data_IF_209117368846
#
_entry.id   IF_209117368846
#
_cell.length_a   1.000
_cell.length_b   1.000
_cell.length_c   1.000
_cell.angle_alpha   90.00
_cell.angle_beta   90.00
_cell.angle_gamma   90.00
#
_symmetry.space_group_name_H-M   'P 1'
#
loop_
_entity.id
_entity.type
_entity.pdbx_description
1 polymer ?
#
# COMPACT_ATOMS: atom_id res chain seq x y z
N UNK A 1 37.41 -4.86 -7.12
CA UNK A 1 38.06 -6.32 -7.11
C UNK A 1 37.44 -6.08 -5.44
N UNK A 2 37.45 -7.93 -5.35
CA UNK A 2 37.48 -8.27 -4.29
C UNK A 2 38.31 -8.91 -3.81
N UNK A 3 38.59 -9.01 -3.02
CA UNK A 3 39.52 -9.89 -2.22
C UNK A 3 39.14 -11.89 -2.02
N UNK A 4 39.96 -12.63 -2.45
CA UNK A 4 39.83 -14.31 -2.31
C UNK A 4 40.19 -14.27 -0.60
N UNK A 5 39.46 -15.04 0.30
CA UNK A 5 39.58 -15.75 1.01
C UNK A 5 39.72 -17.30 1.35
N UNK A 6 41.01 -17.71 2.17
CA UNK A 6 41.02 -19.10 2.22
C UNK A 6 40.06 -19.90 3.08
N UNK A 7 39.66 -20.41 2.60
CA UNK A 7 38.80 -21.40 3.70
C UNK A 7 39.30 -22.24 4.27
N UNK A 8 39.23 -22.76 5.67
CA UNK A 8 39.41 -23.37 6.59
C UNK A 8 39.20 -25.51 6.16
N UNK A 9 37.88 -25.21 5.90
CA UNK A 9 37.08 -26.60 4.92
C UNK A 9 37.26 -26.64 3.39
N UNK A 10 36.83 -27.48 3.01
CA UNK A 10 37.09 -27.55 1.66
C UNK A 10 35.39 -27.82 1.02
N UNK A 11 35.61 -26.92 -0.09
CA UNK A 11 33.53 -27.14 -0.39
C UNK A 11 33.93 -27.88 -1.49
N UNK A 12 33.43 -29.07 -1.52
CA UNK A 12 33.55 -29.71 -3.18
C UNK A 12 32.61 -29.05 -3.76
N UNK A 13 31.54 -28.60 -3.73
CA UNK A 13 30.52 -27.68 -4.42
C UNK A 13 30.86 -26.57 -4.30
N UNK A 14 30.62 -26.12 -6.02
CA UNK A 14 29.99 -24.38 -6.03
C UNK A 14 29.38 -23.99 -5.34
N UNK A 15 29.44 -23.12 -3.89
CA UNK A 15 28.23 -22.43 -3.22
C UNK A 15 28.37 -20.86 -3.40
N UNK A 16 26.92 -20.83 -3.14
CA UNK A 16 26.60 -19.49 -2.82
C UNK A 16 25.52 -18.87 -2.02
N UNK A 17 26.12 -18.52 -0.95
CA UNK A 17 25.27 -18.08 0.61
C UNK A 17 25.32 -16.59 1.23
N UNK A 18 24.46 -16.63 1.81
CA UNK A 18 24.78 -15.40 2.84
C UNK A 18 25.49 -15.66 4.37
N UNK A 19 26.46 -14.83 4.57
CA UNK A 19 26.69 -14.52 6.18
C UNK A 19 27.13 -13.31 6.60
N UNK A 20 27.55 -13.32 7.71
CA UNK A 20 27.16 -11.62 8.52
C UNK A 20 25.81 -11.15 8.15
N UNK A 21 24.55 -11.69 8.38
CA UNK A 21 23.46 -10.99 8.24
C UNK A 21 23.16 -10.26 9.91
N UNK A 22 23.44 -8.77 9.05
CA UNK A 22 22.66 -7.85 10.26
C UNK A 22 21.21 -7.10 9.71
N UNK A 23 20.99 -6.30 10.37
CA UNK A 23 19.27 -5.53 9.75
C UNK A 23 19.69 -4.52 8.79
N UNK A 24 20.92 -4.11 8.69
CA UNK A 24 21.21 -3.36 7.47
C UNK A 24 22.55 -3.64 6.30
N UNK A 25 22.67 -5.00 6.71
CA UNK A 25 24.56 -5.51 5.96
C UNK A 25 24.17 -6.97 5.73
N UNK A 26 24.66 -7.67 4.95
CA UNK A 26 25.05 -8.81 5.14
C UNK A 26 26.17 -9.21 3.72
N UNK A 27 26.90 -10.48 3.91
CA UNK A 27 27.80 -10.86 2.92
C UNK A 27 27.18 -11.92 1.77
N UNK A 28 27.41 -11.59 0.72
CA UNK A 28 27.16 -12.73 -0.15
C UNK A 28 28.33 -13.09 -0.20
N UNK A 29 28.51 -14.58 -0.14
CA UNK A 29 29.64 -15.32 -0.28
C UNK A 29 29.88 -16.78 -1.58
N UNK A 30 30.53 -15.99 -2.26
CA UNK A 30 30.67 -17.50 -3.41
C UNK A 30 31.69 -18.41 -2.85
N UNK A 31 31.93 -19.46 -2.84
CA UNK A 31 33.53 -20.54 -2.17
C UNK A 31 32.86 -21.89 -3.01
N UNK A 32 33.99 -22.19 -3.22
CA UNK A 32 34.92 -23.59 -3.91
C UNK A 32 35.89 -24.24 -3.71
N UNK A 33 35.83 -25.23 -3.64
CA UNK A 33 37.03 -25.90 -3.01
C UNK A 33 37.79 -25.51 -1.46
N UNK A 34 38.66 -25.05 -1.63
CA UNK A 34 39.34 -23.73 -0.50
C UNK A 34 39.46 -22.51 -1.13
N UNK A 35 38.99 -21.39 -1.78
CA UNK A 35 39.11 -20.12 -2.11
C UNK A 35 37.22 -19.74 -1.48
N UNK A 36 37.08 -18.70 -1.04
CA UNK A 36 36.14 -17.86 -1.27
C UNK A 36 36.04 -16.54 -1.50
N UNK A 37 35.31 -15.86 -1.67
CA UNK A 37 34.81 -14.12 -2.04
C UNK A 37 34.07 -13.92 -1.32
N UNK A 38 33.98 -12.83 -0.75
CA UNK A 38 32.92 -12.20 0.70
C UNK A 38 32.64 -10.99 -0.22
N UNK A 39 31.32 -10.68 -0.63
CA UNK A 39 31.24 -9.01 -1.07
C UNK A 39 30.14 -8.85 0.01
N UNK A 40 30.49 -7.00 0.13
CA UNK A 40 29.29 -6.26 1.22
C UNK A 40 27.88 -6.27 0.62
N UNK A 41 27.14 -6.33 1.13
CA UNK A 41 25.53 -6.01 0.68
C UNK A 41 25.17 -5.31 2.20
N UNK A 42 25.50 -3.54 1.82
CA UNK A 42 24.63 -3.02 2.24
C UNK A 42 23.67 -2.43 2.37
N UNK A 43 22.05 -1.94 2.91
CA UNK A 43 20.97 -1.80 2.79
C UNK A 43 21.10 -0.40 3.64
N UNK A 44 19.80 0.55 3.07
CA UNK A 44 19.70 1.93 3.38
C UNK A 44 18.51 1.69 4.39
N UNK A 45 18.67 0.43 5.40
CA UNK A 45 17.11 0.50 5.94
C UNK A 45 17.23 1.30 6.99
N UNK A 46 17.96 2.10 7.38
CA UNK A 46 17.96 2.97 8.58
C UNK A 46 17.02 4.22 7.88
N UNK A 47 17.68 4.71 6.83
CA UNK A 47 17.30 5.84 6.23
C UNK A 47 15.80 5.91 5.81
N UNK A 48 14.87 4.66 5.55
CA UNK A 48 14.11 3.99 5.07
C UNK A 48 13.27 4.38 6.25
N UNK A 49 13.65 3.59 7.80
CA UNK A 49 12.94 3.81 8.58
C UNK A 49 12.96 5.16 9.06
N UNK A 50 13.67 6.05 9.37
CA UNK A 50 13.85 7.29 9.45
C UNK A 50 12.99 7.96 8.99
N UNK A 51 13.21 8.02 7.87
CA UNK A 51 11.63 8.23 6.43
C UNK A 51 10.63 8.47 6.64
N UNK A 52 10.40 6.99 7.24
CA UNK A 52 8.91 6.22 7.75
C UNK A 52 8.43 7.26 9.55
N UNK A 53 9.54 7.30 9.91
CA UNK A 53 9.19 7.90 11.52
C UNK A 53 8.57 9.27 11.11
N UNK A 54 9.41 10.16 10.19
CA UNK A 54 9.32 11.31 10.13
C UNK A 54 7.60 11.72 9.52
N UNK A 55 7.68 10.52 8.51
CA UNK A 55 6.39 10.90 7.62
C UNK A 55 5.25 11.02 8.61
N UNK A 56 5.49 9.58 9.56
CA UNK A 56 4.14 9.50 10.43
C UNK A 56 4.19 9.53 11.48
N UNK A 57 5.04 10.22 12.55
CA UNK A 57 5.06 11.11 14.27
C UNK A 57 5.37 12.87 13.71
N UNK A 58 5.89 13.47 12.64
CA UNK A 58 5.70 14.61 12.52
C UNK A 58 5.24 15.23 11.72
N UNK A 59 4.80 14.47 10.51
CA UNK A 59 4.05 14.85 8.87
C UNK A 59 2.46 14.36 9.84
N UNK A 60 2.39 13.54 10.03
CA UNK A 60 1.18 12.53 10.17
C UNK A 60 1.04 11.46 8.91
N UNK A 61 -0.27 10.59 8.98
CA UNK A 61 -0.79 9.94 7.81
C UNK A 61 -0.93 10.91 7.02
N UNK A 62 -0.53 10.29 5.54
CA UNK A 62 -1.35 10.91 4.04
C UNK A 62 -2.37 10.39 3.95
N UNK A 63 -3.41 11.37 2.74
CA UNK A 63 -4.83 11.33 2.28
C UNK A 63 -4.41 9.58 2.11
N UNK A 64 -3.18 8.72 1.21
CA UNK A 64 -3.05 7.52 0.62
C UNK A 64 -2.90 6.82 1.65
N UNK A 65 -2.98 7.02 3.05
CA UNK A 65 -2.60 6.09 4.35
C UNK A 65 -3.54 5.56 4.92
N UNK A 66 -4.28 7.15 5.13
CA UNK A 66 -6.14 6.53 5.51
C UNK A 66 -6.82 5.94 4.88
N UNK A 67 -6.61 6.32 3.21
CA UNK A 67 -7.32 5.39 2.38
C UNK A 67 -7.14 4.22 2.34
N UNK A 68 -5.92 3.61 2.53
CA UNK A 68 -5.41 2.41 2.59
C UNK A 68 -5.89 1.35 3.42
N UNK A 69 -6.26 2.09 4.92
CA UNK A 69 -6.11 1.76 5.96
C UNK A 69 -7.90 1.04 5.79
N UNK A 70 -8.81 2.23 5.25
CA UNK A 70 -9.94 2.33 5.05
C UNK A 70 -10.66 1.02 4.16
N UNK A 71 -9.65 0.97 3.07
CA UNK A 71 -10.02 -0.06 2.09
C UNK A 71 -9.48 -1.79 2.83
N UNK A 72 -9.07 -1.65 3.53
CA UNK A 72 -8.04 -2.59 4.09
C UNK A 72 -9.26 -3.43 5.16
N UNK A 73 -10.02 -2.68 5.88
CA UNK A 73 -11.18 -2.87 6.79
C UNK A 73 -12.49 -3.02 6.24
N UNK A 74 -12.68 -2.09 5.06
CA UNK A 74 -13.87 -2.60 3.86
C UNK A 74 -13.98 -3.56 2.50
N UNK A 75 -13.15 -4.09 2.88
CA UNK A 75 -12.28 -5.56 2.17
C UNK A 75 -12.63 -6.94 2.91
N UNK A 76 -12.48 -6.42 4.21
CA UNK A 76 -12.67 -7.05 5.62
C UNK A 76 -13.78 -7.29 5.87
N UNK A 77 -15.11 -6.43 4.78
CA UNK A 77 -16.43 -6.27 6.25
C UNK A 77 -16.00 -5.80 7.66
N UNK A 78 -15.33 -5.80 8.21
CA UNK A 78 -14.92 -5.47 9.52
C UNK A 78 -14.72 -3.48 10.09
N UNK A 79 -15.00 -3.75 11.05
CA UNK A 79 -14.61 -2.11 11.48
C UNK A 79 -14.92 -0.60 10.75
N UNK A 80 -16.24 -1.19 10.46
CA UNK A 80 -16.24 -0.40 8.91
C UNK A 80 -16.58 1.02 9.24
N UNK A 81 -17.08 1.09 10.82
CA UNK A 81 -17.64 3.46 11.30
C UNK A 81 -16.01 3.79 11.18
N UNK A 82 -15.22 2.48 11.50
CA UNK A 82 -13.34 3.23 11.63
C UNK A 82 -13.18 3.19 9.88
N UNK A 83 -13.10 2.21 9.14
CA UNK A 83 -13.00 2.59 7.44
C UNK A 83 -13.79 3.79 7.06
N UNK A 84 -14.70 4.27 7.56
CA UNK A 84 -15.75 5.60 7.22
C UNK A 84 -14.76 6.84 7.73
N UNK A 85 -14.48 6.81 9.19
CA UNK A 85 -13.79 8.25 9.14
C UNK A 85 -12.80 8.02 8.40
N UNK A 86 -11.74 6.95 8.33
CA UNK A 86 -10.67 7.44 7.98
C UNK A 86 -10.88 7.40 6.22
N UNK A 87 -12.04 7.11 5.65
CA UNK A 87 -11.88 7.38 4.34
C UNK A 87 -12.51 9.27 3.65
N UNK A 88 -12.95 9.52 5.13
CA UNK A 88 -13.58 10.86 5.02
C UNK A 88 -12.47 11.59 5.12
N UNK A 89 -11.37 11.83 6.00
CA UNK A 89 -10.10 12.34 6.10
C UNK A 89 -9.66 12.04 5.31
N UNK A 90 -9.35 10.96 4.11
CA UNK A 90 -8.75 10.83 2.67
C UNK A 90 -9.37 11.82 1.83
N UNK A 91 -10.69 11.90 1.91
CA UNK A 91 -11.46 12.81 0.71
C UNK A 91 -11.45 14.07 1.38
N UNK A 92 -11.01 14.28 2.63
CA UNK A 92 -10.91 16.01 2.97
C UNK A 92 -9.53 16.01 2.14
N UNK A 93 -8.47 15.11 2.45
CA UNK A 93 -7.41 15.91 2.18
C UNK A 93 -6.57 16.05 0.77
N UNK A 94 -7.51 15.06 0.30
CA UNK A 94 -7.82 15.07 -1.63
C UNK A 94 -8.91 15.01 -2.18
N UNK A 95 -9.49 16.14 -2.38
CA UNK A 95 -11.42 16.56 -2.56
C UNK A 95 -10.89 16.17 -4.31
N UNK A 96 -9.97 15.95 -5.33
CA UNK A 96 -10.35 15.73 -6.52
C UNK A 96 -9.80 14.32 -7.04
N UNK A 97 -9.88 13.41 -5.25
CA UNK A 97 -9.68 12.01 -5.45
C UNK A 97 -11.07 11.16 -5.44
N UNK A 98 -11.87 11.24 -6.81
CA UNK A 98 -12.63 10.52 -7.22
C UNK A 98 -12.94 9.19 -6.72
N UNK A 99 -12.11 8.10 -6.50
CA UNK A 99 -12.06 6.96 -6.34
C UNK A 99 -11.78 6.96 -4.79
N UNK A 100 -12.16 7.97 -3.66
CA UNK A 100 -11.77 7.65 -2.66
C UNK A 100 -13.37 8.39 -2.59
N UNK A 101 -14.05 9.54 -2.81
CA UNK A 101 -15.66 9.23 -2.66
C UNK A 101 -15.83 8.04 -3.40
N UNK A 102 -15.75 7.31 -4.19
CA UNK A 102 -16.23 6.07 -4.70
C UNK A 102 -15.98 5.14 -3.88
N UNK A 103 -15.07 4.53 -3.22
CA UNK A 103 -14.74 3.57 -1.99
C UNK A 103 -15.54 4.21 -0.86
N UNK A 104 -15.91 5.72 -0.35
CA UNK A 104 -16.94 6.07 0.59
C UNK A 104 -18.34 5.41 0.78
N UNK A 105 -18.90 5.94 -0.54
CA UNK A 105 -20.13 4.85 -1.33
C UNK A 105 -20.00 3.22 -1.24
N UNK A 106 -18.98 2.93 -1.40
CA UNK A 106 -18.78 1.92 -0.68
C UNK A 106 -19.28 1.22 0.76
N UNK A 107 -18.45 2.01 1.18
CA UNK A 107 -18.10 1.61 3.00
C UNK A 107 -19.66 2.23 3.49
N UNK A 108 -20.56 3.12 2.83
CA UNK A 108 -21.89 3.70 3.27
C UNK A 108 -23.03 1.83 2.44
N UNK A 109 -22.99 1.91 1.91
CA UNK A 109 -23.50 0.45 1.10
C UNK A 109 -23.26 0.21 2.43
N UNK A 110 -21.88 -0.81 3.08
CA UNK A 110 -21.49 -2.15 3.51
C UNK A 110 -22.70 -1.22 5.28
N UNK A 111 -22.59 -0.44 5.47
CA UNK A 111 -23.19 0.06 6.58
C UNK A 111 -24.51 0.34 6.50
N UNK A 112 -25.37 -0.27 5.28
CA UNK A 112 -26.61 -0.07 4.87
C UNK A 112 -27.21 1.18 4.83
N UNK A 113 -26.48 1.91 4.80
CA UNK A 113 -26.60 3.63 4.91
C UNK A 113 -26.90 4.17 3.21
N UNK A 114 -27.99 3.42 2.82
CA UNK A 114 -27.85 3.19 1.34
C UNK A 114 -28.30 5.39 0.93
N UNK A 115 -29.04 5.82 1.26
CA UNK A 115 -29.45 7.21 0.66
C UNK A 115 -27.50 7.78 0.53
N UNK A 116 -27.06 7.43 1.75
CA UNK A 116 -25.19 8.51 1.73
C UNK A 116 -24.87 7.31 0.48
N UNK A 117 -24.81 6.27 0.54
CA UNK A 117 -24.17 5.44 -0.56
C UNK A 117 -24.43 6.09 -1.99
N UNK A 118 -26.05 6.61 -2.20
CA UNK A 118 -25.94 6.76 -3.34
C UNK A 118 -25.78 7.94 -3.58
N UNK A 119 -25.64 9.54 -2.49
CA UNK A 119 -25.33 10.46 -2.70
C UNK A 119 -23.36 10.32 -3.13
N UNK A 120 -23.10 9.29 -2.74
CA UNK A 120 -21.78 9.58 -2.65
C UNK A 120 -21.14 9.16 -3.50
N UNK A 121 -22.05 8.24 -4.00
CA UNK A 121 -21.74 7.63 -6.00
C UNK A 121 -21.69 8.42 -7.03
N UNK A 122 -22.84 9.25 -6.54
CA UNK A 122 -23.39 10.44 -7.46
C UNK A 122 -22.55 11.79 -7.64
N UNK A 123 -21.51 11.83 -6.93
CA UNK A 123 -20.42 12.68 -6.49
C UNK A 123 -19.32 12.50 -7.07
N UNK A 124 -19.31 11.20 -6.77
CA UNK A 124 -17.59 10.26 -7.29
C UNK A 124 -18.19 10.25 -8.85
N UNK A 125 -18.72 9.78 -9.00
CA UNK A 125 -19.27 9.76 -10.80
C UNK A 125 -19.13 11.35 -11.66
N UNK A 126 -19.56 12.35 -10.84
CA UNK A 126 -20.08 13.40 -11.56
C UNK A 126 -18.19 14.29 -11.48
N UNK A 127 -17.43 14.06 -10.44
CA UNK A 127 -16.33 13.90 -10.46
C UNK A 127 -15.04 13.57 -11.21
N UNK A 128 -15.19 11.92 -11.37
CA UNK A 128 -14.85 11.26 -12.40
C UNK A 128 -15.29 11.88 -14.42
N UNK A 129 -16.48 12.04 -14.42
CA UNK A 129 -16.96 12.74 -15.56
C UNK A 129 -15.80 13.88 -15.58
N UNK A 130 -15.68 15.03 -14.88
CA UNK A 130 -15.20 16.53 -14.88
C UNK A 130 -13.82 15.87 -15.19
N UNK A 131 -13.60 14.78 -14.93
CA UNK A 131 -11.30 14.38 -14.58
C UNK A 131 -11.26 14.48 -16.22
N UNK A 132 -10.05 15.22 -16.27
CA UNK A 132 -9.65 15.60 -17.91
C UNK A 132 -8.57 14.31 -18.04
N UNK A 133 -8.11 13.63 -17.37
CA UNK A 133 -7.33 12.42 -17.11
C UNK A 133 -7.98 10.63 -17.46
N UNK A 134 -9.31 11.01 -17.22
CA UNK A 134 -10.20 9.94 -17.73
C UNK A 134 -10.79 9.44 -16.64
N UNK A 135 -11.72 8.42 -16.84
CA UNK A 135 -12.16 8.26 -15.42
C UNK A 135 -11.68 7.02 -15.10
N UNK A 136 -11.27 6.24 -15.37
CA UNK A 136 -10.75 5.44 -15.10
C UNK A 136 -11.92 3.93 -14.93
N UNK A 137 -13.28 4.01 -15.41
CA UNK A 137 -14.52 3.32 -15.32
C UNK A 137 -14.89 3.68 -14.48
N UNK A 138 -14.77 4.19 -13.80
CA UNK A 138 -15.78 4.58 -12.14
C UNK A 138 -16.85 5.46 -12.25
N UNK A 139 -17.30 6.28 -13.64
CA UNK A 139 -18.47 6.75 -14.01
C UNK A 139 -19.43 5.05 -14.03
N UNK A 140 -18.91 4.07 -14.51
CA UNK A 140 -19.93 3.04 -14.82
C UNK A 140 -19.77 2.23 -13.53
N UNK A 141 -18.68 2.08 -12.49
CA UNK A 141 -18.89 0.88 -11.77
C UNK A 141 -19.74 1.95 -10.42
N UNK A 142 -19.62 3.31 -10.37
CA UNK A 142 -20.99 4.15 -9.41
C UNK A 142 -22.45 4.23 -9.44
N UNK A 143 -22.51 4.26 -11.46
CA UNK A 143 -24.04 3.96 -11.71
C UNK A 143 -24.29 2.52 -11.74
N UNK A 144 -23.31 1.37 -11.27
CA UNK A 144 -23.99 -0.05 -11.20
C UNK A 144 -24.11 0.02 -9.86
N UNK A 145 -23.75 1.04 -8.79
CA UNK A 145 -23.34 1.08 -7.26
C UNK A 145 -24.64 1.48 -7.25
N UNK A 146 -25.05 2.58 -7.63
CA UNK A 146 -26.06 3.30 -7.50
C UNK A 146 -27.29 2.50 -7.79
N UNK A 147 -27.61 1.68 -8.79
CA UNK A 147 -28.65 0.68 -9.12
C UNK A 147 -28.59 -0.42 -8.06
N UNK A 148 -27.30 -0.76 -7.59
CA UNK A 148 -27.93 -1.89 -6.14
C UNK A 148 -28.14 -1.49 -4.87
N UNK A 149 -27.47 0.33 -4.69
CA UNK A 149 -27.82 0.70 -3.15
C UNK A 149 -29.82 0.79 -3.66
N UNK A 150 -29.96 1.29 -4.51
CA UNK A 150 -31.42 1.88 -4.92
C UNK A 150 -32.18 0.87 -4.72
N UNK A 151 -31.86 -1.00 -4.88
CA UNK A 151 -32.76 -1.99 -4.50
C UNK A 151 -33.13 -2.44 -3.56
N UNK A 152 -32.08 -2.06 -2.43
CA UNK A 152 -31.42 -2.16 -0.51
C UNK A 152 -32.41 -1.55 -0.28
N UNK A 153 -32.77 -0.23 -0.78
CA UNK A 153 -33.60 0.42 -0.21
C UNK A 153 -34.95 0.49 -0.02
#
# INVERSE_FOLDING_TARGET
KVDTKKLMDTWETFTITFSNLTNTSAHLVMGWENTSVHIPIETKTNEMVEKQINKILVEGPSARDYAAGARHYLAKEENLDQALEWMTKACEMRSDAFWYMYNKAEIYGKLGRYDKAIDAAENAKEMAKANPNGDDGYVKRSEQLIKDMRSKR
#
